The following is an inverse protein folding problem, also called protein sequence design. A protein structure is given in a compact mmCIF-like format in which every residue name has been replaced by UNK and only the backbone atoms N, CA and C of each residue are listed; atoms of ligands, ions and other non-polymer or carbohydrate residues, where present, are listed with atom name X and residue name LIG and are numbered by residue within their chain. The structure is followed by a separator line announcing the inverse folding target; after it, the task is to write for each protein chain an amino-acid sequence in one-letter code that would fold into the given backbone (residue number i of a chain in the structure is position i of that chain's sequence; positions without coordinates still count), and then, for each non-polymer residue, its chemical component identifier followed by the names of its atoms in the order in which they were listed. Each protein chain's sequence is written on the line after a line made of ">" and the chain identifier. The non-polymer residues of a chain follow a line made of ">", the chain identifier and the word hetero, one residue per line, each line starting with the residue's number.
data_IF_511133151587
#
_entry.id   IF_511133151587
#
_cell.length_a   1.000
_cell.length_b   1.000
_cell.length_c   1.000
_cell.angle_alpha   90.00
_cell.angle_beta   90.00
_cell.angle_gamma   90.00
#
_symmetry.space_group_name_H-M   'P 1'
#
loop_
_entity.id
_entity.type
_entity.pdbx_description
1 polymer ?
#
# COMPACT_ATOMS: atom_id res chain seq x y z
N UNK A 1 41.15 74.87 -22.53
CA UNK A 1 41.85 74.12 -22.04
C UNK A 1 41.31 74.78 -20.44
N UNK A 2 40.36 73.80 -19.67
CA UNK A 2 40.03 73.88 -18.13
C UNK A 2 38.97 73.09 -18.06
N UNK A 3 38.66 71.58 -17.86
CA UNK A 3 38.99 71.18 -16.27
C UNK A 3 37.63 70.81 -16.18
N UNK A 4 37.01 69.80 -15.89
CA UNK A 4 36.84 68.59 -15.12
C UNK A 4 35.40 68.43 -14.19
N UNK A 5 34.86 67.31 -14.73
CA UNK A 5 34.17 66.30 -14.05
C UNK A 5 33.76 66.68 -12.72
N UNK A 6 32.04 66.23 -12.58
CA UNK A 6 31.81 65.72 -11.48
C UNK A 6 29.98 65.54 -11.41
N UNK A 7 29.39 64.81 -12.09
CA UNK A 7 28.93 63.73 -11.08
C UNK A 7 27.92 64.40 -9.94
N UNK A 8 26.59 64.37 -10.25
CA UNK A 8 25.40 63.84 -9.18
C UNK A 8 24.23 63.89 -9.96
N UNK A 9 23.59 62.45 -10.58
CA UNK A 9 22.18 61.77 -9.74
C UNK A 9 21.46 62.07 -9.95
N UNK A 10 20.39 60.71 -10.21
CA UNK A 10 19.40 60.88 -9.87
C UNK A 10 17.97 61.12 -10.90
N UNK A 11 16.92 60.71 -11.20
CA UNK A 11 16.17 59.58 -10.99
C UNK A 11 15.45 58.95 -12.35
N UNK A 12 16.46 58.04 -12.45
CA UNK A 12 15.06 57.35 -12.99
C UNK A 12 13.41 57.16 -12.65
N UNK A 13 13.02 57.13 -13.74
CA UNK A 13 11.46 56.27 -13.19
C UNK A 13 11.75 55.11 -14.60
N UNK A 14 11.98 54.27 -14.09
CA UNK A 14 12.05 52.86 -14.57
C UNK A 14 10.16 52.31 -14.60
N UNK A 15 9.80 52.66 -15.35
CA UNK A 15 8.17 52.07 -15.17
C UNK A 15 8.50 50.80 -14.53
N UNK A 16 7.71 50.59 -13.28
CA UNK A 16 7.36 49.33 -12.49
C UNK A 16 6.01 48.85 -13.73
N UNK A 17 6.56 47.98 -14.43
CA UNK A 17 5.95 46.71 -14.57
C UNK A 17 5.99 45.75 -14.14
N UNK A 18 5.84 45.92 -12.75
CA UNK A 18 5.69 44.78 -12.20
C UNK A 18 4.30 44.21 -12.30
N UNK A 19 4.14 43.26 -13.80
CA UNK A 19 3.07 42.19 -13.98
C UNK A 19 3.30 41.62 -12.74
N UNK A 20 2.34 41.33 -11.45
CA UNK A 20 2.44 40.44 -10.89
C UNK A 20 1.58 39.56 -11.31
N UNK A 21 2.26 38.32 -11.63
CA UNK A 21 1.80 37.01 -12.02
C UNK A 21 0.55 36.62 -10.98
N UNK A 22 -0.60 37.13 -11.24
CA UNK A 22 -1.39 36.35 -10.64
C UNK A 22 -0.97 34.95 -9.93
N UNK A 23 -1.39 35.03 -9.00
CA UNK A 23 -0.48 33.70 -8.65
C UNK A 23 -2.18 33.14 -9.07
N UNK A 24 -2.20 32.13 -10.20
CA UNK A 24 -3.23 31.36 -10.29
C UNK A 24 -3.18 30.58 -9.07
N UNK A 25 -4.60 30.69 -8.21
CA UNK A 25 -4.99 29.63 -7.63
C UNK A 25 -4.75 28.34 -7.98
N UNK A 26 -3.82 27.80 -8.06
CA UNK A 26 -4.25 26.21 -8.84
C UNK A 26 -5.30 25.64 -7.79
N UNK A 27 -6.36 25.68 -8.52
CA UNK A 27 -7.69 24.94 -7.51
C UNK A 27 -6.94 23.91 -7.21
N UNK A 28 -7.58 23.91 -5.52
CA UNK A 28 -6.70 22.71 -4.90
C UNK A 28 -7.46 20.95 -5.66
N UNK A 29 -6.30 20.74 -6.23
CA UNK A 29 -6.15 19.57 -6.42
C UNK A 29 -5.67 18.50 -5.24
N UNK A 30 -6.62 18.39 -4.04
CA UNK A 30 -6.52 17.78 -3.35
C UNK A 30 -7.82 17.90 -2.77
N UNK A 31 -8.58 17.45 -3.96
CA UNK A 31 -9.33 16.00 -3.47
C UNK A 31 -8.60 15.29 -2.85
N UNK A 32 -9.17 15.24 -1.62
CA UNK A 32 -8.27 13.70 -0.68
C UNK A 32 -9.64 12.92 -1.38
N UNK A 33 -8.66 12.13 -1.77
CA UNK A 33 -9.43 10.54 -2.04
C UNK A 33 -10.20 9.95 -0.89
N UNK A 34 -10.81 10.48 -0.55
CA UNK A 34 -11.36 9.68 0.74
C UNK A 34 -11.14 8.37 0.72
N UNK A 35 -10.45 7.35 1.73
CA UNK A 35 -10.25 6.36 1.26
C UNK A 35 -10.84 5.42 1.21
N UNK A 36 -11.86 4.66 -0.04
CA UNK A 36 -12.79 3.71 -0.17
C UNK A 36 -13.19 2.90 1.26
N UNK A 37 -14.35 3.22 1.59
CA UNK A 37 -14.30 2.07 3.07
C UNK A 37 -15.15 0.68 2.23
N UNK A 38 -14.42 -0.27 2.19
CA UNK A 38 -14.92 -1.42 1.66
C UNK A 38 -16.04 -1.51 2.41
N UNK A 39 -17.34 -1.62 2.35
CA UNK A 39 -18.70 -2.99 2.95
C UNK A 39 -18.14 -3.91 3.63
N UNK A 40 -18.85 -3.87 5.19
CA UNK A 40 -17.92 -4.92 5.65
C UNK A 40 -18.69 -6.10 5.50
N UNK A 41 -19.66 -6.48 4.34
CA UNK A 41 -20.65 -7.84 3.87
C UNK A 41 -19.43 -7.98 2.55
N UNK A 42 -18.95 -7.03 2.18
CA UNK A 42 -18.23 -7.63 1.26
C UNK A 42 -16.40 -7.83 1.78
N UNK A 43 -16.20 -8.16 3.14
CA UNK A 43 -14.85 -8.35 3.79
C UNK A 43 -15.02 -10.09 4.49
N UNK A 44 -14.14 -10.43 4.03
CA UNK A 44 -14.11 -11.96 5.00
C UNK A 44 -13.18 -12.21 6.30
N UNK A 45 -13.15 -10.36 6.96
CA UNK A 45 -13.09 -10.34 7.97
C UNK A 45 -12.93 -11.12 8.87
N UNK A 46 -14.52 -11.07 8.65
CA UNK A 46 -15.61 -11.69 9.60
C UNK A 46 -15.35 -13.30 9.70
N UNK A 47 -14.97 -13.81 9.14
CA UNK A 47 -15.11 -15.16 8.94
C UNK A 47 -13.57 -15.60 9.15
N UNK A 48 -12.20 -14.94 9.17
CA UNK A 48 -11.47 -15.65 8.96
C UNK A 48 -10.69 -15.36 10.25
N UNK A 49 -11.46 -14.23 11.17
CA UNK A 49 -10.84 -13.81 12.55
C UNK A 49 -10.61 -15.19 13.48
N UNK A 50 -9.42 -15.38 13.73
CA UNK A 50 -9.00 -16.61 14.60
C UNK A 50 -8.19 -17.53 14.08
N UNK A 51 -8.18 -17.69 12.75
CA UNK A 51 -7.49 -18.44 11.97
C UNK A 51 -6.13 -18.16 11.72
N UNK A 52 -5.47 -19.47 11.22
CA UNK A 52 -3.79 -19.77 11.40
C UNK A 52 -3.87 -20.08 10.18
N UNK A 53 -2.60 -19.72 9.40
CA UNK A 53 -1.93 -19.89 8.48
C UNK A 53 -0.58 -20.33 8.33
N UNK A 54 -0.32 -21.28 7.43
CA UNK A 54 1.58 -21.76 7.61
C UNK A 54 2.01 -21.22 6.96
N UNK A 55 3.13 -21.28 6.72
CA UNK A 55 3.89 -21.12 5.59
C UNK A 55 5.33 -21.39 5.75
N UNK A 56 6.81 -21.37 4.88
CA UNK A 56 8.05 -20.87 5.02
C UNK A 56 8.35 -19.77 4.27
N UNK A 57 8.89 -18.60 4.34
CA UNK A 57 9.49 -17.35 4.36
C UNK A 57 10.28 -17.55 3.42
N UNK A 58 11.49 -18.71 3.66
CA UNK A 58 11.98 -18.82 2.42
C UNK A 58 11.51 -19.15 1.10
N UNK A 59 10.24 -19.49 1.02
CA UNK A 59 9.42 -19.40 0.27
C UNK A 59 8.83 -18.68 -0.57
N UNK A 60 9.16 -17.38 0.42
CA UNK A 60 8.29 -16.55 -0.59
C UNK A 60 8.85 -15.38 -1.66
N UNK A 61 9.67 -15.99 -2.72
CA UNK A 61 10.09 -15.92 -4.14
C UNK A 61 9.33 -16.71 -5.15
N UNK A 62 8.76 -17.55 -4.13
CA UNK A 62 7.55 -18.81 -5.03
C UNK A 62 6.25 -17.63 -5.37
N UNK A 63 6.05 -17.79 -6.85
CA UNK A 63 4.55 -17.11 -7.14
C UNK A 63 3.80 -18.57 -7.60
N UNK A 64 2.47 -18.49 -6.89
CA UNK A 64 1.94 -17.46 -5.64
C UNK A 64 2.53 -17.89 -4.32
N UNK A 65 2.82 -16.84 -3.51
CA UNK A 65 2.72 -17.16 -1.94
C UNK A 65 1.98 -17.91 -1.38
N UNK A 66 1.97 -19.13 -0.72
CA UNK A 66 1.23 -19.86 -0.66
C UNK A 66 0.90 -20.56 0.80
N UNK A 67 0.07 -20.08 1.85
CA UNK A 67 -0.21 -20.51 3.30
C UNK A 67 -1.29 -21.25 3.27
N UNK A 68 -1.58 -22.38 4.06
CA UNK A 68 -1.98 -23.65 4.35
C UNK A 68 -2.18 -23.99 6.00
N UNK A 69 -2.79 -25.24 5.77
CA UNK A 69 -2.81 -25.23 7.64
C UNK A 69 -1.95 -26.40 8.18
N UNK A 70 -0.98 -26.76 7.28
CA UNK A 70 0.31 -27.56 7.54
C UNK A 70 0.77 -26.82 8.85
N UNK A 71 0.52 -27.00 10.43
CA UNK A 71 1.42 -26.84 11.33
C UNK A 71 3.01 -27.42 11.23
N UNK A 72 3.13 -27.98 10.32
CA UNK A 72 4.86 -28.54 9.99
C UNK A 72 5.78 -27.02 10.41
N UNK A 73 4.92 -26.04 9.09
CA UNK A 73 5.73 -25.28 8.96
C UNK A 73 6.40 -23.93 10.10
N UNK A 74 7.32 -23.15 9.68
CA UNK A 74 8.15 -22.83 10.76
C UNK A 74 6.95 -21.45 11.21
N UNK A 75 6.49 -20.69 10.06
CA UNK A 75 6.07 -19.73 10.40
C UNK A 75 4.69 -19.87 10.17
N UNK A 76 3.52 -18.74 10.83
CA UNK A 76 2.83 -18.55 10.88
C UNK A 76 2.01 -16.85 10.97
N UNK A 77 1.03 -16.83 9.83
CA UNK A 77 -0.03 -15.70 10.12
C UNK A 77 -1.13 -16.48 10.61
N UNK A 78 -1.37 -15.28 11.62
CA UNK A 78 -2.40 -15.45 12.35
C UNK A 78 -3.17 -14.25 12.23
N UNK A 79 -4.48 -14.38 11.69
CA UNK A 79 -5.64 -13.40 11.32
C UNK A 79 -6.60 -13.36 13.23
N UNK A 80 -5.99 -12.39 14.05
CA UNK A 80 -6.28 -12.40 15.20
C UNK A 80 -7.76 -12.38 15.63
N UNK A 81 -8.33 -11.35 15.28
CA UNK A 81 -9.37 -11.12 15.55
C UNK A 81 -10.03 -10.17 13.81
N UNK A 82 -11.30 -9.50 13.86
CA UNK A 82 -11.99 -9.25 12.67
C UNK A 82 -10.68 -7.71 11.90
N UNK A 83 -9.77 -7.53 12.80
CA UNK A 83 -9.38 -6.16 12.17
C UNK A 83 -7.57 -6.19 12.50
N UNK A 84 -6.76 -7.28 12.90
CA UNK A 84 -5.58 -7.12 13.47
C UNK A 84 -5.10 -8.59 13.03
N UNK A 85 -3.75 -8.68 12.97
CA UNK A 85 -3.09 -10.05 12.61
C UNK A 85 -1.65 -9.41 13.18
N UNK A 86 -1.30 -10.98 12.98
CA UNK A 86 -0.04 -11.15 13.49
C UNK A 86 0.58 -11.97 12.65
N UNK A 87 1.79 -11.80 11.83
CA UNK A 87 3.01 -12.77 11.45
C UNK A 87 4.20 -13.16 12.18
N UNK A 88 4.27 -14.57 12.71
CA UNK A 88 5.67 -15.03 13.42
C UNK A 88 6.15 -15.54 12.37
N UNK A 89 7.47 -14.89 12.64
CA UNK A 89 8.69 -15.61 11.63
C UNK A 89 9.49 -16.40 12.90
N UNK A 90 9.84 -17.32 12.45
CA UNK A 90 11.26 -18.90 13.41
C UNK A 90 11.28 -19.19 12.60
N UNK A 91 12.10 -18.75 11.78
CA UNK A 91 13.59 -19.43 11.03
C UNK A 91 14.85 -19.35 11.76
N UNK A 92 15.78 -20.72 11.15
CA UNK A 92 17.42 -20.33 12.37
C UNK A 92 17.64 -18.77 12.53
N UNK A 93 17.65 -17.99 11.19
CA UNK A 93 18.32 -17.25 11.04
C UNK A 93 17.27 -15.68 11.55
N UNK A 94 15.85 -15.73 12.13
CA UNK A 94 15.32 -14.40 11.71
C UNK A 94 13.96 -14.78 12.46
N UNK A 95 13.98 -14.53 14.12
CA UNK A 95 12.65 -14.81 14.85
C UNK A 95 12.13 -13.25 14.79
N UNK A 96 10.79 -13.31 14.43
CA UNK A 96 10.26 -11.52 14.03
C UNK A 96 8.83 -11.79 14.62
N UNK A 97 8.29 -10.53 14.41
CA UNK A 97 6.63 -10.49 14.32
C UNK A 97 6.23 -9.29 13.84
N UNK A 98 5.64 -9.37 12.68
CA UNK A 98 4.68 -8.74 11.73
C UNK A 98 3.39 -8.30 12.56
N UNK A 99 3.21 -7.32 12.41
CA UNK A 99 1.57 -6.53 13.22
C UNK A 99 1.44 -5.75 11.91
N UNK A 100 -0.28 -5.79 12.30
CA UNK A 100 -0.90 -4.67 11.55
C UNK A 100 -2.32 -5.38 11.35
N UNK A 101 -3.14 -4.36 10.64
CA UNK A 101 -4.43 -4.16 10.01
C UNK A 101 -4.58 -5.25 8.71
N UNK A 102 -5.75 -5.54 8.60
CA UNK A 102 -6.24 -5.95 7.28
C UNK A 102 -7.35 -5.99 6.93
N UNK A 103 -7.44 -6.38 5.66
CA UNK A 103 -8.93 -6.26 4.67
C UNK A 103 -8.82 -7.35 3.83
N UNK A 104 -9.38 -8.29 4.29
CA UNK A 104 -9.67 -9.12 2.83
C UNK A 104 -10.85 -9.31 1.92
N UNK A 105 -10.97 -8.95 0.83
CA UNK A 105 -12.05 -8.49 -0.04
C UNK A 105 -12.66 -10.02 -0.28
N UNK A 106 -14.19 -10.41 -0.22
CA UNK A 106 -14.32 -11.68 -1.09
C UNK A 106 -14.25 -11.47 -2.19
N UNK A 107 -13.90 -11.99 -3.28
CA UNK A 107 -13.60 -12.30 -4.68
C UNK A 107 -14.94 -13.24 -4.54
N UNK A 108 -16.36 -12.26 -4.63
CA UNK A 108 -17.86 -12.95 -6.14
C UNK A 108 -17.08 -12.54 -7.39
N UNK A 109 -17.20 -14.27 -7.94
CA UNK A 109 -17.76 -13.95 -9.42
C UNK A 109 -16.43 -13.40 -10.73
N UNK A 110 -15.53 -13.23 -10.00
CA UNK A 110 -14.36 -12.82 -11.39
C UNK A 110 -14.67 -11.53 -11.66
N UNK A 111 -15.13 -10.83 -11.16
CA UNK A 111 -15.33 -8.93 -11.42
C UNK A 111 -13.63 -8.55 -10.57
N UNK A 112 -13.15 -8.49 -11.86
CA UNK A 112 -11.68 -7.84 -10.68
C UNK A 112 -11.84 -6.36 -10.57
N UNK A 113 -12.37 -6.28 -9.87
CA UNK A 113 -12.23 -4.31 -9.69
C UNK A 113 -11.72 -4.29 -8.05
N UNK A 114 -10.50 -4.70 -8.19
CA UNK A 114 -9.62 -3.76 -7.10
C UNK A 114 -9.33 -2.94 -7.07
N UNK A 115 -10.19 -2.07 -5.70
CA UNK A 115 -10.66 -0.87 -5.59
C UNK A 115 -9.03 -0.33 -5.72
N UNK A 116 -8.37 0.88 -6.66
CA UNK A 116 -7.87 1.73 -6.56
C UNK A 116 -7.05 2.07 -5.60
N UNK A 117 -6.20 1.63 -4.76
CA UNK A 117 -5.65 2.11 -3.30
C UNK A 117 -5.76 1.35 -2.00
N UNK A 118 -6.31 0.13 -2.67
CA UNK A 118 -6.96 -1.00 -1.66
C UNK A 118 -5.87 -1.88 -1.04
N UNK A 119 -5.34 -1.75 0.31
CA UNK A 119 -4.42 -2.68 0.57
C UNK A 119 -4.58 -3.69 1.74
N UNK A 120 -4.62 -5.11 1.53
CA UNK A 120 -5.26 -5.78 2.01
C UNK A 120 -4.30 -6.20 3.60
N UNK A 121 -3.20 -5.90 3.70
CA UNK A 121 -2.75 -5.46 4.44
C UNK A 121 -2.08 -3.89 5.30
N UNK A 122 -1.94 -3.51 6.52
CA UNK A 122 -1.54 -2.46 6.53
C UNK A 122 -0.40 -2.80 8.09
N UNK A 123 0.55 -2.49 7.21
CA UNK A 123 1.61 -2.62 8.82
C UNK A 123 1.74 -2.20 9.52
N UNK A 124 2.03 -2.08 11.03
CA UNK A 124 2.09 -1.11 12.53
C UNK A 124 3.43 -1.41 13.18
N UNK A 125 4.13 -2.63 12.94
CA UNK A 125 5.23 -2.98 13.68
C UNK A 125 6.17 -2.60 12.94
N UNK A 126 7.42 -2.21 13.21
CA UNK A 126 8.36 -1.39 13.08
C UNK A 126 9.31 -2.26 11.92
N UNK A 127 9.67 -2.14 10.93
CA UNK A 127 10.24 -2.99 9.44
C UNK A 127 11.60 -3.61 10.21
N UNK A 128 11.53 -4.79 9.80
CA UNK A 128 13.16 -5.88 10.59
C UNK A 128 13.74 -6.02 9.23
N UNK A 129 14.85 -6.18 9.46
CA UNK A 129 15.75 -6.71 8.26
C UNK A 129 15.45 -8.08 7.66
N UNK A 130 15.44 -8.68 8.26
CA UNK A 130 15.30 -10.25 7.81
C UNK A 130 13.49 -10.57 7.25
N UNK A 131 12.80 -9.70 7.72
CA UNK A 131 11.38 -9.63 7.45
C UNK A 131 10.94 -8.77 6.27
N UNK A 132 11.59 -7.69 5.78
CA UNK A 132 11.96 -6.31 4.97
C UNK A 132 10.92 -7.12 3.92
N UNK A 133 11.21 -7.96 3.16
CA UNK A 133 11.07 -8.38 1.64
C UNK A 133 9.36 -8.87 2.17
N UNK A 134 9.11 -9.41 3.00
CA UNK A 134 7.70 -10.09 3.31
C UNK A 134 6.79 -8.95 3.89
N UNK A 135 7.30 -7.70 4.26
CA UNK A 135 6.70 -6.48 4.57
C UNK A 135 6.62 -5.58 3.81
N UNK A 136 7.80 -5.51 2.88
CA UNK A 136 6.73 -5.03 1.35
C UNK A 136 6.92 -5.71 0.68
N UNK A 137 6.58 -6.78 0.36
CA UNK A 137 5.59 -7.51 -0.14
C UNK A 137 3.75 -7.60 0.19
N UNK A 138 3.54 -7.46 1.19
CA UNK A 138 2.28 -7.48 2.24
C UNK A 138 1.85 -5.77 2.23
N UNK A 139 2.66 -5.35 2.19
CA UNK A 139 2.10 -3.70 1.81
C UNK A 139 1.71 -3.73 0.45
N UNK A 140 2.04 -4.38 -0.50
CA UNK A 140 1.79 -4.26 -1.72
C UNK A 140 0.24 -4.18 -2.27
N UNK A 141 -0.25 -3.95 -3.53
CA UNK A 141 -1.80 -4.34 -4.07
C UNK A 141 -1.42 -5.63 -4.24
N UNK A 142 -2.38 -6.85 -3.34
CA UNK A 142 -2.53 -8.23 -3.38
C UNK A 142 -3.79 -8.42 -3.57
N UNK A 143 -3.66 -9.62 -4.56
CA UNK A 143 -4.53 -10.76 -5.21
C UNK A 143 -4.97 -12.03 -3.64
N UNK A 144 -5.88 -12.14 -3.42
CA UNK A 144 -5.97 -12.82 -2.34
C UNK A 144 -7.10 -13.80 -2.78
N UNK A 145 -6.92 -15.17 -2.94
CA UNK A 145 -7.87 -16.11 -3.60
C UNK A 145 -7.39 -17.02 -2.50
N UNK A 146 -8.69 -18.36 -2.37
CA UNK A 146 -8.83 -19.77 -1.58
C UNK A 146 -8.99 -20.79 -2.70
N UNK A 147 -8.10 -21.77 -2.62
CA UNK A 147 -8.50 -23.01 -3.04
C UNK A 147 -10.23 -23.22 -2.88
N UNK A 148 -10.61 -24.59 -3.76
CA UNK A 148 -11.79 -24.72 -3.39
C UNK A 148 -12.45 -25.53 -2.22
N UNK A 149 -11.36 -25.75 -1.18
CA UNK A 149 -11.38 -26.37 -0.10
C UNK A 149 -11.40 -25.76 0.55
N UNK A 150 -11.36 -24.53 0.34
CA UNK A 150 -10.48 -23.32 1.53
C UNK A 150 -9.57 -23.48 2.40
N UNK A 151 -8.72 -24.32 2.13
CA UNK A 151 -7.84 -24.90 3.26
C UNK A 151 -6.29 -24.46 2.47
N UNK A 152 -6.20 -24.02 0.92
CA UNK A 152 -5.01 -22.97 0.99
C UNK A 152 -5.82 -21.67 0.39
N UNK A 153 -4.68 -20.55 1.05
CA UNK A 153 -4.67 -19.22 0.41
C UNK A 153 -3.46 -19.06 -0.07
N UNK A 154 -4.14 -18.72 -1.63
CA UNK A 154 -2.93 -17.93 -2.43
C UNK A 154 -2.41 -16.29 -2.18
N UNK A 155 -1.54 -15.26 -2.45
CA UNK A 155 -1.89 -13.97 -2.20
C UNK A 155 -0.46 -13.72 -3.37
N UNK A 156 -0.90 -13.01 -4.53
CA UNK A 156 -0.12 -12.50 -5.57
C UNK A 156 0.02 -11.05 -5.38
N UNK A 157 1.27 -10.53 -5.51
CA UNK A 157 1.14 -9.43 -6.17
C UNK A 157 0.42 -9.21 -7.41
N UNK A 158 -0.89 -7.78 -7.01
CA UNK A 158 -1.27 -7.69 -8.74
C UNK A 158 -0.17 -6.73 -9.64
N UNK A 159 -0.27 -7.76 -10.70
CA UNK A 159 -0.31 -7.13 -11.96
C UNK A 159 -0.87 -6.37 -12.46
N UNK A 160 -0.19 -5.04 -12.47
CA UNK A 160 -2.00 -3.91 -12.94
C UNK A 160 -2.12 -4.29 -14.15
N UNK A 161 -3.61 -5.23 -14.56
CA UNK A 161 -4.17 -5.26 -15.68
C UNK A 161 -4.49 -3.48 -16.02
N UNK A 162 -3.91 -3.48 -17.32
CA UNK A 162 -4.58 -2.04 -18.32
C UNK A 162 -6.17 -2.01 -18.01
N UNK A 163 -6.54 -1.27 -16.56
CA UNK A 163 -8.10 -0.96 -16.39
C UNK A 163 -8.73 -0.47 -17.66
N UNK A 164 -9.79 -1.23 -17.83
CA UNK A 164 -10.49 -0.85 -19.13
C UNK A 164 -11.55 -0.01 -18.29
N UNK A 165 -11.42 1.15 -18.38
CA UNK A 165 -12.97 2.07 -17.85
C UNK A 165 -14.05 1.68 -18.63
N UNK A 166 -15.43 1.31 -17.98
CA UNK A 166 -16.29 1.56 -18.79
C UNK A 166 -17.11 2.14 -18.96
N UNK A 167 -16.93 2.92 -20.61
CA UNK A 167 -17.66 4.00 -20.82
C UNK A 167 -17.25 5.92 -20.46
N UNK A 168 -16.14 6.03 -21.56
CA UNK A 168 -16.20 7.09 -21.81
C UNK A 168 -15.94 7.24 -23.80
#
# INVERSE_FOLDING_TARGET
>A
MKNILLVLLLLSQTIFAQHKKKAEKEPPLYKQIAEYKVPQDQLLNGTLKGSKWYFDLKNLEAEPFLLDKDKTKPDVLYLVDAKNFQININQKNCKSSIKGTYQIMKMNDGSTTVYQGHQSFKITSPNQKCTAKLASFLSGALDISFNESGEVMEIKGQTLRAVSVPGY
#
